data_IF_476325819790
#
_entry.id   IF_476325819790
#
_cell.length_a   1.000
_cell.length_b   1.000
_cell.length_c   1.000
_cell.angle_alpha   90.00
_cell.angle_beta   90.00
_cell.angle_gamma   90.00
#
_symmetry.space_group_name_H-M   'P 1'
#
loop_
_entity.id
_entity.type
_entity.pdbx_description
1 polymer ?
#
# COMPACT_ATOMS: atom_id res chain seq x y z
N UNK A 1 27.91 -4.06 -5.09
CA UNK A 1 27.24 -2.70 -4.02
C UNK A 1 28.41 -1.51 -4.38
N UNK A 2 28.16 -0.54 -5.38
CA UNK A 2 29.16 0.30 -6.10
C UNK A 2 30.24 1.03 -4.92
N UNK A 3 29.23 0.95 -3.32
CA UNK A 3 30.41 2.32 -2.65
C UNK A 3 31.19 0.69 -1.53
N UNK A 4 30.76 -0.30 -1.69
CA UNK A 4 32.16 -1.09 -1.05
C UNK A 4 32.85 -1.32 -2.57
N UNK A 5 32.68 -1.52 -3.72
CA UNK A 5 33.35 -1.67 -4.78
C UNK A 5 34.86 -0.55 -4.60
N UNK A 6 34.09 0.33 -4.37
CA UNK A 6 35.01 1.68 -4.20
C UNK A 6 35.81 1.89 -3.04
N UNK A 7 35.57 1.51 -1.98
CA UNK A 7 36.33 1.16 -0.95
C UNK A 7 36.78 0.11 -0.84
N UNK A 8 37.00 -1.31 -1.51
CA UNK A 8 38.00 -2.01 -1.63
C UNK A 8 39.24 -0.92 -2.78
N UNK A 9 38.98 -0.81 -3.88
CA UNK A 9 39.61 0.41 -4.37
C UNK A 9 40.72 1.48 -3.90
N UNK A 10 40.19 1.40 -2.92
CA UNK A 10 40.35 2.78 -2.12
C UNK A 10 39.86 3.84 -2.20
N UNK A 11 39.38 4.74 -3.03
CA UNK A 11 38.50 5.56 -3.54
C UNK A 11 38.19 6.25 -2.38
N UNK A 12 38.64 7.98 -2.53
CA UNK A 12 38.05 9.09 -1.18
C UNK A 12 37.16 9.02 -1.22
N UNK A 13 36.59 8.73 0.07
CA UNK A 13 34.98 9.57 0.48
C UNK A 13 34.12 10.54 -0.34
N UNK A 14 34.88 11.69 -0.31
CA UNK A 14 35.02 12.74 -0.91
C UNK A 14 34.13 12.68 -2.31
N UNK A 15 35.03 11.36 -3.03
CA UNK A 15 34.78 11.41 -4.74
C UNK A 15 33.63 10.53 -4.84
N UNK A 16 33.45 9.23 -3.97
CA UNK A 16 32.29 8.77 -4.16
C UNK A 16 31.34 9.31 -2.95
N UNK A 17 31.09 10.41 -2.23
CA UNK A 17 30.28 10.99 -2.10
C UNK A 17 29.58 12.16 -3.38
N UNK A 18 30.32 12.80 -3.93
CA UNK A 18 29.91 13.08 -5.47
C UNK A 18 29.62 12.73 -6.61
N UNK A 19 30.14 11.84 -6.46
CA UNK A 19 29.35 10.50 -7.80
C UNK A 19 28.07 9.89 -7.44
N UNK A 20 28.06 9.31 -6.09
CA UNK A 20 26.55 8.65 -5.67
C UNK A 20 25.65 9.92 -5.48
N UNK A 21 26.31 11.08 -5.03
CA UNK A 21 25.13 12.22 -4.98
C UNK A 21 25.07 12.09 -3.23
N UNK A 22 25.42 11.14 -2.51
CA UNK A 22 25.08 11.54 -1.30
C UNK A 22 25.86 12.33 -0.03
N UNK A 23 25.47 12.63 1.22
CA UNK A 23 26.52 13.43 2.23
C UNK A 23 27.75 12.63 2.32
N UNK A 24 29.21 12.80 2.57
CA UNK A 24 30.32 12.75 2.42
C UNK A 24 30.13 12.35 4.06
N UNK A 25 29.40 12.34 5.01
CA UNK A 25 29.15 11.56 6.30
C UNK A 25 28.54 10.57 6.24
N UNK A 26 27.19 10.36 5.20
CA UNK A 26 26.91 8.90 4.41
C UNK A 26 27.74 8.09 4.20
N UNK A 27 28.59 8.38 3.30
CA UNK A 27 30.04 7.62 2.97
C UNK A 27 31.15 7.17 4.42
N UNK A 28 31.14 8.10 4.74
CA UNK A 28 31.60 7.96 6.17
C UNK A 28 31.41 6.40 7.25
N UNK A 29 30.03 6.52 7.40
CA UNK A 29 29.28 6.07 8.08
C UNK A 29 29.34 4.20 7.57
N UNK A 30 28.84 4.32 6.13
CA UNK A 30 29.38 3.09 5.13
C UNK A 30 30.46 2.77 5.34
N UNK A 31 31.51 3.65 5.54
CA UNK A 31 33.16 3.02 5.36
C UNK A 31 33.46 2.10 6.92
N UNK A 32 32.59 3.25 7.82
CA UNK A 32 33.37 2.27 9.05
C UNK A 32 31.85 0.77 9.20
N UNK A 33 31.16 1.20 8.76
CA UNK A 33 30.37 -0.51 8.52
C UNK A 33 30.97 -1.53 8.01
N UNK A 34 31.66 -1.34 6.55
CA UNK A 34 32.20 -1.84 5.48
C UNK A 34 33.53 -2.66 6.48
N UNK A 35 34.32 -1.66 7.09
CA UNK A 35 35.44 -2.27 7.62
C UNK A 35 35.16 -3.18 9.07
N UNK A 36 33.84 -3.12 9.17
CA UNK A 36 33.66 -4.28 10.46
C UNK A 36 33.11 -5.31 9.91
N UNK A 37 32.54 -5.52 8.92
CA UNK A 37 31.91 -6.88 8.49
C UNK A 37 31.46 -6.69 6.74
N UNK A 38 32.69 -5.68 6.12
CA UNK A 38 33.52 -5.99 4.64
C UNK A 38 31.63 -5.94 3.42
N UNK A 39 31.71 -5.89 2.59
CA UNK A 39 29.96 -5.97 1.78
C UNK A 39 29.28 -5.79 2.24
N UNK A 40 28.95 -7.58 2.96
CA UNK A 40 27.43 -8.00 3.67
C UNK A 40 27.40 -7.01 4.72
N UNK A 41 28.05 -6.27 4.89
CA UNK A 41 27.84 -5.47 6.04
C UNK A 41 26.94 -3.62 5.38
N UNK A 42 26.74 -3.68 4.24
CA UNK A 42 26.13 -2.71 3.64
C UNK A 42 25.08 -2.75 3.52
N UNK A 43 24.68 -4.47 3.44
CA UNK A 43 23.32 -4.79 2.89
C UNK A 43 22.51 -4.20 3.46
N UNK A 44 21.33 -3.89 2.36
CA UNK A 44 19.96 -3.90 3.10
C UNK A 44 19.10 -4.65 4.02
N UNK A 45 19.17 -4.23 5.37
CA UNK A 45 18.32 -5.21 6.54
C UNK A 45 17.19 -5.34 6.33
N UNK A 46 16.21 -4.87 5.29
CA UNK A 46 15.07 -5.02 4.72
C UNK A 46 14.93 -3.22 5.16
N UNK A 47 13.08 -3.37 4.79
CA UNK A 47 12.76 -1.60 4.91
C UNK A 47 12.59 -2.15 6.74
N UNK A 48 12.77 0.15 7.41
CA UNK A 48 13.12 -0.06 8.61
C UNK A 48 11.47 -0.24 9.30
N UNK A 49 10.64 -0.35 8.92
CA UNK A 49 9.48 -0.94 9.30
C UNK A 49 8.62 -1.83 8.66
N UNK A 50 8.06 -2.85 9.10
CA UNK A 50 7.18 -3.91 8.37
C UNK A 50 5.30 -3.30 8.00
N UNK A 51 4.89 -3.70 7.41
CA UNK A 51 3.47 -3.11 7.29
C UNK A 51 2.50 -3.48 8.79
N UNK A 52 2.07 -2.45 9.40
CA UNK A 52 1.44 -3.25 10.76
C UNK A 52 0.08 -4.54 10.27
N UNK A 53 -0.34 -3.79 9.28
CA UNK A 53 -1.31 -5.24 8.51
C UNK A 53 -1.08 -5.84 7.72
N UNK A 54 -0.45 -7.43 7.69
CA UNK A 54 -0.64 -8.33 6.73
C UNK A 54 -1.71 -8.55 5.62
N UNK A 55 -0.86 -8.77 4.75
CA UNK A 55 -1.68 -8.61 3.06
C UNK A 55 -2.81 -9.17 3.40
N UNK A 56 -2.49 -10.95 4.63
CA UNK A 56 -3.76 -11.31 4.73
C UNK A 56 -4.94 -10.96 5.13
N UNK A 57 -4.78 -9.62 6.38
CA UNK A 57 -5.07 -8.73 7.41
C UNK A 57 -6.06 -7.67 6.27
N UNK A 58 -5.50 -7.28 5.22
CA UNK A 58 -5.87 -6.43 4.28
C UNK A 58 -7.09 -6.72 3.41
N UNK A 59 -6.48 -7.97 2.89
CA UNK A 59 -7.98 -8.88 1.98
C UNK A 59 -9.14 -9.07 3.03
N UNK A 60 -8.57 -8.84 4.45
CA UNK A 60 -10.17 -9.20 5.33
C UNK A 60 -11.02 -7.49 5.70
N UNK A 61 -9.93 -6.97 5.69
CA UNK A 61 -9.96 -5.66 5.75
C UNK A 61 -11.14 -4.62 4.39
N UNK A 62 -10.38 -5.45 3.15
CA UNK A 62 -11.35 -4.87 2.04
C UNK A 62 -12.77 -5.62 2.01
N UNK A 63 -13.19 -7.21 2.50
CA UNK A 63 -14.51 -7.67 2.71
C UNK A 63 -14.92 -6.78 3.34
N UNK A 64 -14.41 -6.60 4.61
CA UNK A 64 -15.50 -5.46 5.42
C UNK A 64 -16.02 -4.06 4.88
N UNK A 65 -15.16 -3.94 4.29
CA UNK A 65 -15.58 -2.38 3.59
C UNK A 65 -16.52 -2.40 2.35
N UNK A 66 -16.73 -3.57 1.69
CA UNK A 66 -17.08 -3.94 0.97
C UNK A 66 -19.20 -4.37 1.31
N UNK A 67 -19.34 -4.48 2.86
CA UNK A 67 -20.33 -4.40 3.42
C UNK A 67 -20.35 -3.19 3.73
N UNK A 68 -19.69 -1.93 3.15
CA UNK A 68 -20.27 -0.78 3.49
C UNK A 68 -20.40 -0.79 5.07
N UNK A 69 -20.23 0.95 4.92
CA UNK A 69 -20.19 1.37 6.66
C UNK A 69 -21.37 1.32 7.50
N UNK A 70 -22.99 0.96 6.80
CA UNK A 70 -23.85 0.81 7.66
C UNK A 70 -24.00 -0.15 8.34
N UNK A 71 -23.18 -1.48 7.81
CA UNK A 71 -22.98 -3.09 8.43
C UNK A 71 -22.13 -2.79 9.36
N UNK A 72 -21.82 -1.99 10.01
CA UNK A 72 -21.03 -1.43 11.15
C UNK A 72 -20.80 -0.17 11.85
N UNK A 73 -21.89 0.07 11.43
CA UNK A 73 -23.26 1.21 12.69
C UNK A 73 -23.06 2.54 12.21
N UNK A 74 -22.31 2.66 11.63
CA UNK A 74 -22.56 4.04 10.73
C UNK A 74 -23.81 4.98 10.17
N UNK A 75 -24.26 5.61 9.78
CA UNK A 75 -25.76 6.23 9.68
C UNK A 75 -25.69 6.57 8.15
N UNK A 76 -24.60 6.28 7.42
CA UNK A 76 -24.84 7.09 6.24
C UNK A 76 -23.40 5.84 5.08
N UNK A 77 -23.86 5.57 4.09
CA UNK A 77 -22.81 5.01 3.26
C UNK A 77 -21.27 5.37 2.47
N UNK A 78 -20.92 6.50 3.43
CA UNK A 78 -19.40 6.73 3.16
C UNK A 78 -18.54 6.38 4.01
N UNK A 79 -17.66 6.34 3.20
CA UNK A 79 -16.45 5.83 3.82
C UNK A 79 -15.35 6.86 4.16
N UNK A 80 -15.06 6.91 5.22
CA UNK A 80 -13.70 7.81 5.04
C UNK A 80 -12.75 7.52 5.74
N UNK A 81 -11.64 8.38 5.68
CA UNK A 81 -9.91 7.14 6.00
C UNK A 81 -10.59 7.48 7.87
N UNK A 82 -11.00 8.02 8.60
CA UNK A 82 -10.97 7.77 10.18
C UNK A 82 -11.80 7.10 10.32
N UNK A 83 -13.02 6.45 9.66
CA UNK A 83 -13.62 5.68 9.71
C UNK A 83 -13.35 4.11 9.27
N UNK A 84 -12.40 4.29 7.98
CA UNK A 84 -11.43 2.86 8.60
C UNK A 84 -10.74 2.40 8.98
N UNK A 85 -9.89 3.53 9.66
CA UNK A 85 -8.89 4.23 10.76
C UNK A 85 -9.68 3.15 12.18
N UNK A 86 -11.49 3.95 12.44
CA UNK A 86 -11.63 2.97 13.40
C UNK A 86 -12.18 1.69 13.15
N UNK A 87 -12.58 0.99 11.87
CA UNK A 87 -12.58 -0.32 11.38
C UNK A 87 -11.43 -1.41 11.90
N UNK A 88 -10.41 -0.57 11.50
CA UNK A 88 -9.20 -1.41 11.85
C UNK A 88 -8.66 -1.43 13.10
N UNK A 89 -8.99 -0.66 13.89
CA UNK A 89 -8.88 -0.80 15.61
C UNK A 89 -9.73 -1.70 15.87
N UNK A 90 -10.86 -1.92 15.62
CA UNK A 90 -12.02 -2.85 16.36
C UNK A 90 -11.49 -3.83 15.44
N UNK A 91 -11.39 -4.23 14.61
CA UNK A 91 -11.26 -5.79 13.63
C UNK A 91 -9.98 -6.09 14.06
N UNK A 92 -8.35 -5.91 13.79
CA UNK A 92 -7.41 -6.05 14.00
C UNK A 92 -6.71 -5.59 14.92
N UNK A 93 -7.01 -4.85 15.90
CA UNK A 93 -6.30 -4.35 17.44
C UNK A 93 -5.13 -3.79 17.02
N UNK A 94 -4.88 -2.73 16.02
CA UNK A 94 -4.11 -2.32 15.17
C UNK A 94 -4.06 -0.84 15.05
N UNK A 95 -3.66 -0.20 15.86
CA UNK A 95 -3.79 1.65 15.84
C UNK A 95 -3.09 1.98 14.45
N UNK A 96 -3.81 2.53 13.58
CA UNK A 96 -2.78 3.36 12.48
C UNK A 96 -3.71 5.22 12.94
N UNK A 97 -2.60 5.87 12.46
CA UNK A 97 -2.90 7.53 12.17
C UNK A 97 -3.48 7.55 10.77
N UNK A 98 -4.60 8.82 10.80
CA UNK A 98 -5.59 8.43 9.40
C UNK A 98 -4.61 8.61 7.80
N UNK A 99 -3.27 9.31 8.43
CA UNK A 99 -2.12 9.73 7.17
C UNK A 99 -2.02 8.08 6.94
N UNK A 100 -1.30 7.22 7.85
CA UNK A 100 -1.08 5.77 7.90
C UNK A 100 -2.26 4.99 7.16
N UNK A 101 -3.42 5.17 7.17
CA UNK A 101 -4.83 4.45 7.00
C UNK A 101 -4.33 5.12 4.87
N UNK A 102 -4.53 6.13 5.00
CA UNK A 102 -4.10 6.70 3.82
C UNK A 102 -3.20 6.23 2.60
N UNK A 103 -2.34 5.66 3.53
CA UNK A 103 -0.66 4.71 3.03
C UNK A 103 -0.70 3.64 2.61
N UNK A 104 -1.73 2.84 4.34
CA UNK A 104 -1.95 1.68 3.70
C UNK A 104 -2.75 1.31 3.02
N UNK A 105 -4.39 1.98 1.91
CA UNK A 105 -4.83 1.80 1.00
C UNK A 105 -4.17 2.03 0.06
N UNK A 106 -3.47 3.27 0.03
CA UNK A 106 -2.58 3.50 -1.47
C UNK A 106 -1.71 2.42 -2.09
N UNK A 107 -1.18 1.93 -0.83
CA UNK A 107 0.23 0.72 -1.35
C UNK A 107 -0.74 -0.37 -1.52
N UNK A 108 -2.00 -0.84 -1.30
CA UNK A 108 -2.37 -2.09 -1.37
C UNK A 108 -3.57 -1.67 -3.10
N UNK A 109 -3.17 -0.90 -3.84
CA UNK A 109 -4.00 -0.09 -4.85
C UNK A 109 -5.76 -0.16 -4.82
N UNK A 110 -6.03 0.19 -3.17
CA UNK A 110 -7.34 1.02 -2.95
C UNK A 110 -7.49 2.32 -3.43
N UNK A 111 -8.23 2.58 -4.51
CA UNK A 111 -8.81 3.84 -4.62
C UNK A 111 -10.09 4.07 -3.81
N UNK A 112 -10.92 4.69 -3.56
CA UNK A 112 -11.71 5.54 -3.49
C UNK A 112 -13.06 5.53 -4.42
N UNK A 113 -13.26 4.31 -4.91
CA UNK A 113 -14.58 3.60 -5.72
C UNK A 113 -15.79 4.60 -4.65
N UNK A 114 -15.89 5.68 -5.24
CA UNK A 114 -17.75 6.54 -4.97
C UNK A 114 -18.57 5.40 -4.83
N UNK A 115 -19.34 4.89 -4.16
CA UNK A 115 -20.60 4.27 -3.82
C UNK A 115 -21.53 4.47 -5.09
N UNK A 116 -21.08 4.60 -6.48
CA UNK A 116 -22.30 5.23 -7.43
C UNK A 116 -23.59 4.00 -7.56
N UNK A 117 -24.50 4.09 -6.52
CA UNK A 117 -25.50 3.62 -6.34
C UNK A 117 -25.44 2.14 -7.08
N UNK A 118 -25.07 0.91 -6.67
CA UNK A 118 -25.75 -0.16 -7.02
C UNK A 118 -26.69 -1.04 -6.14
N UNK A 119 -27.85 -0.85 -6.66
CA UNK A 119 -28.66 -1.62 -5.74
C UNK A 119 -28.45 -3.55 -5.80
N UNK A 120 -28.72 -3.69 -4.60
CA UNK A 120 -28.89 -4.84 -4.14
C UNK A 120 -29.59 -6.06 -5.55
N UNK A 121 -29.45 -6.91 -5.61
CA UNK A 121 -29.91 -7.42 -6.93
C UNK A 121 -29.61 -7.71 -8.36
N UNK A 122 -28.63 -8.04 -8.95
CA UNK A 122 -29.34 -9.01 -10.23
C UNK A 122 -28.73 -10.76 -10.43
N UNK A 123 -29.11 -11.24 -10.46
CA UNK A 123 -29.27 -13.04 -11.00
C UNK A 123 -28.49 -12.63 -12.61
N UNK A 124 -27.01 -12.89 -12.75
CA UNK A 124 -26.60 -12.99 -14.19
C UNK A 124 -26.94 -13.18 -15.13
N UNK A 125 -27.51 -14.55 -15.33
CA UNK A 125 -28.86 -15.47 -15.78
C UNK A 125 -29.75 -14.23 -16.54
N UNK A 126 -30.43 -13.22 -15.93
CA UNK A 126 -31.03 -12.67 -16.77
C UNK A 126 -31.10 -11.20 -17.36
N UNK A 127 -29.85 -11.24 -17.60
CA UNK A 127 -28.92 -10.03 -17.94
C UNK A 127 -28.89 -10.75 -19.87
N UNK A 128 -28.03 -12.05 -19.99
CA UNK A 128 -27.78 -12.43 -20.97
C UNK A 128 -29.27 -12.67 -21.77
N UNK A 129 -30.36 -13.27 -21.42
CA UNK A 129 -31.43 -13.28 -21.96
C UNK A 129 -31.95 -12.02 -22.69
N UNK A 130 -32.20 -11.17 -21.71
CA UNK A 130 -33.05 -9.68 -21.95
C UNK A 130 -31.96 -9.66 -23.53
N UNK A 131 -30.81 -8.95 -24.01
CA UNK A 131 -30.01 -8.83 -24.79
C UNK A 131 -30.51 -9.11 -26.18
N UNK A 132 -30.85 -10.55 -26.15
CA UNK A 132 -31.63 -11.63 -27.32
C UNK A 132 -32.87 -10.94 -27.75
N UNK A 133 -33.47 -10.66 -26.93
CA UNK A 133 -35.29 -10.81 -27.10
C UNK A 133 -35.44 -9.34 -27.56
N UNK A 134 -34.72 -7.94 -27.24
CA UNK A 134 -35.58 -6.41 -27.01
C UNK A 134 -34.83 -5.94 -27.50
N UNK A 135 -33.93 -6.11 -28.33
CA UNK A 135 -32.62 -4.95 -28.85
C UNK A 135 -33.48 -4.49 -30.81
N UNK A 136 -34.27 -5.26 -31.25
CA UNK A 136 -34.41 -4.84 -32.56
C UNK A 136 -35.52 -3.66 -32.71
N UNK A 137 -36.30 -2.99 -31.89
CA UNK A 137 -37.11 -2.48 -31.88
C UNK A 137 -37.23 -0.68 -31.53
N UNK A 138 -35.86 0.04 -30.37
CA UNK A 138 -35.77 0.80 -30.19
C UNK A 138 -34.69 1.75 -31.41
N UNK A 139 -34.68 1.51 -32.48
CA UNK A 139 -34.64 2.05 -33.73
C UNK A 139 -35.65 2.50 -34.82
N UNK A 140 -36.72 3.09 -34.04
CA UNK A 140 -37.75 3.92 -35.43
C UNK A 140 -38.15 4.86 -34.91
#
# INVERSE_FOLDING_TARGET
MEAAERFERGDGNRVIAADLRVTVRSVERWRHTWRQGGSAALESKGPQSLPRLSERQFGQLERELEKGPLAHGWEDQRWTLARIKTLIGRRFHVSYTVQGVWKLMRRNGWSCQQPVRRAIERDDEAVEMWKKQVWPQVKA
#
